data_IF_535453563353
#
_entry.id   IF_535453563353
#
_cell.length_a   1.000
_cell.length_b   1.000
_cell.length_c   1.000
_cell.angle_alpha   90.00
_cell.angle_beta   90.00
_cell.angle_gamma   90.00
#
_symmetry.space_group_name_H-M   'P 1'
#
loop_
_entity.id
_entity.type
_entity.pdbx_description
1 polymer ?
#
# COMPACT_ATOMS: atom_id res chain seq x y z
N UNK A 1 -10.08 -28.09 -8.15
CA UNK A 1 -8.92 -27.12 -7.23
C UNK A 1 -9.09 -26.40 -6.66
N UNK A 2 -9.06 -26.27 -4.97
CA UNK A 2 -9.47 -25.34 -4.45
C UNK A 2 -8.58 -24.26 -4.28
N UNK A 3 -9.31 -22.70 -4.01
CA UNK A 3 -8.25 -21.13 -4.29
C UNK A 3 -6.89 -22.04 -3.37
N UNK A 4 -5.83 -21.18 -3.73
CA UNK A 4 -4.39 -21.67 -2.88
C UNK A 4 -4.93 -20.56 -1.81
N UNK A 5 -4.35 -21.48 -0.28
CA UNK A 5 -4.12 -21.24 1.18
C UNK A 5 -3.34 -19.62 1.36
N UNK A 6 -2.51 -19.71 0.40
CA UNK A 6 -1.51 -18.81 0.45
C UNK A 6 -0.15 -18.83 -0.99
N UNK A 7 0.01 -17.67 -1.04
CA UNK A 7 1.04 -17.02 -2.30
C UNK A 7 2.43 -16.89 -1.62
N UNK A 8 3.82 -17.13 -2.43
CA UNK A 8 4.79 -16.87 -2.05
C UNK A 8 4.84 -15.20 -2.52
N UNK A 9 5.54 -14.42 -1.77
CA UNK A 9 5.63 -12.88 -2.34
C UNK A 9 7.17 -12.48 -2.63
N UNK A 10 7.49 -13.29 -3.92
CA UNK A 10 8.95 -13.58 -4.16
C UNK A 10 9.85 -12.49 -4.54
N UNK A 11 9.52 -11.15 -4.86
CA UNK A 11 9.62 -9.76 -4.73
C UNK A 11 9.43 -9.32 -3.63
N UNK A 12 8.84 -9.40 -2.27
CA UNK A 12 9.26 -9.07 -0.88
C UNK A 12 10.26 -9.84 -0.44
N UNK A 13 10.20 -10.94 -0.62
CA UNK A 13 11.08 -12.49 -0.40
C UNK A 13 12.59 -11.72 -0.53
N UNK A 14 13.01 -11.20 -1.64
CA UNK A 14 14.30 -11.18 -2.23
C UNK A 14 14.63 -9.68 -1.64
N UNK A 15 13.94 -8.56 -1.80
CA UNK A 15 13.84 -7.23 -1.05
C UNK A 15 14.31 -7.49 0.13
N UNK A 16 13.52 -7.88 1.12
CA UNK A 16 13.90 -8.24 2.59
C UNK A 16 14.85 -9.02 3.55
N UNK A 17 15.45 -10.32 2.27
CA UNK A 17 16.22 -11.10 2.55
C UNK A 17 15.52 -12.30 3.47
N UNK A 18 14.39 -12.62 3.43
CA UNK A 18 13.64 -13.57 4.43
C UNK A 18 12.57 -14.31 3.22
N UNK A 19 12.10 -15.17 3.52
CA UNK A 19 11.26 -15.76 2.85
C UNK A 19 10.02 -15.77 3.09
N UNK A 20 8.95 -14.98 2.53
CA UNK A 20 7.81 -14.24 2.77
C UNK A 20 6.36 -14.53 1.77
N UNK A 21 5.45 -14.89 2.59
CA UNK A 21 4.39 -15.43 2.00
C UNK A 21 3.06 -14.34 2.67
N UNK A 22 1.92 -14.65 1.61
CA UNK A 22 0.76 -14.01 1.72
C UNK A 22 -0.46 -15.06 1.76
N UNK A 23 -1.38 -14.90 2.94
CA UNK A 23 -2.19 -15.83 3.34
C UNK A 23 -3.42 -15.06 2.18
N UNK A 24 -4.56 -15.88 1.78
CA UNK A 24 -4.78 -15.94 0.36
C UNK A 24 -6.72 -15.39 1.21
N UNK A 25 -7.08 -16.12 1.91
CA UNK A 25 -8.34 -15.99 2.81
C UNK A 25 -8.41 -14.36 3.70
N UNK A 26 -9.34 -13.76 3.85
CA UNK A 26 -9.57 -12.92 4.94
C UNK A 26 -10.18 -13.40 6.03
N UNK A 27 -10.86 -14.27 6.22
CA UNK A 27 -11.39 -14.95 7.28
C UNK A 27 -10.51 -16.44 7.33
N UNK A 28 -10.63 -16.56 8.86
CA UNK A 28 -10.00 -17.94 8.89
C UNK A 28 -10.51 -19.14 10.31
N UNK A 29 -11.00 -20.00 10.58
CA UNK A 29 -11.25 -20.74 11.21
C UNK A 29 -9.82 -21.57 11.71
N UNK A 30 -10.02 -21.93 13.01
CA UNK A 30 -8.98 -23.35 13.88
C UNK A 30 -8.31 -24.24 12.32
N UNK A 31 -9.28 -24.91 11.26
CA UNK A 31 -8.83 -25.98 11.06
C UNK A 31 -7.88 -25.23 8.93
N UNK A 32 -8.77 -24.19 8.63
CA UNK A 32 -7.64 -23.16 7.45
C UNK A 32 -6.81 -22.40 8.38
N UNK A 33 -6.47 -22.05 9.54
CA UNK A 33 -5.28 -21.40 10.32
C UNK A 33 -4.15 -22.54 10.27
N UNK A 34 -4.38 -23.78 10.76
CA UNK A 34 -3.52 -24.76 10.50
C UNK A 34 -2.97 -25.70 9.33
N UNK A 35 -4.03 -25.62 8.28
CA UNK A 35 -3.58 -25.68 7.28
C UNK A 35 -2.24 -24.53 6.19
N UNK A 36 -2.89 -23.41 6.87
CA UNK A 36 -1.88 -22.39 6.48
C UNK A 36 -0.73 -22.42 7.08
N UNK A 37 -0.52 -22.56 8.65
CA UNK A 37 0.57 -22.71 9.55
C UNK A 37 1.76 -23.93 8.74
N UNK A 38 0.90 -25.25 8.60
CA UNK A 38 1.60 -26.82 7.85
C UNK A 38 2.20 -25.98 6.61
N UNK A 39 1.39 -25.32 5.63
CA UNK A 39 1.68 -25.10 4.54
C UNK A 39 3.03 -23.71 4.94
N UNK A 40 2.93 -22.66 5.17
CA UNK A 40 3.97 -21.87 6.09
C UNK A 40 5.40 -22.94 6.16
N UNK A 41 4.81 -23.68 7.37
CA UNK A 41 6.77 -24.61 7.55
C UNK A 41 7.32 -25.47 7.04
N UNK A 42 5.79 -26.46 5.62
CA UNK A 42 6.31 -26.67 4.25
C UNK A 42 7.17 -26.36 3.63
N UNK A 43 6.40 -25.04 3.32
CA UNK A 43 7.41 -23.78 2.27
C UNK A 43 8.86 -23.19 2.67
N UNK A 44 9.25 -23.49 4.08
CA UNK A 44 10.52 -22.52 4.95
C UNK A 44 9.78 -21.03 4.62
N UNK A 45 8.92 -20.68 4.77
CA UNK A 45 8.38 -19.00 4.55
C UNK A 45 9.02 -18.84 7.03
N UNK A 46 9.66 -17.98 6.30
CA UNK A 46 10.19 -17.21 7.44
C UNK A 46 8.74 -15.83 8.39
N UNK A 47 8.06 -15.38 7.04
CA UNK A 47 6.96 -14.30 7.49
C UNK A 47 5.93 -14.63 6.92
N UNK A 48 4.79 -14.96 7.72
CA UNK A 48 3.36 -14.92 6.42
C UNK A 48 2.81 -13.51 7.24
N UNK A 49 2.50 -12.60 5.93
CA UNK A 49 1.29 -11.46 6.09
C UNK A 49 -0.25 -12.04 5.75
N UNK A 50 -0.99 -11.58 6.29
CA UNK A 50 -2.29 -11.27 6.63
C UNK A 50 -2.87 -10.39 6.82
N UNK A 51 -3.91 -10.24 5.59
CA UNK A 51 -4.73 -9.50 5.80
C UNK A 51 -6.41 -9.52 5.93
N UNK A 52 -6.61 -9.53 7.42
CA UNK A 52 -7.77 -10.32 8.02
C UNK A 52 -8.95 -8.83 7.71
N UNK A 53 -10.41 -9.45 7.82
CA UNK A 53 -11.67 -8.46 7.49
C UNK A 53 -11.32 -8.72 9.64
N UNK A 54 -12.40 -7.02 9.85
CA UNK A 54 -12.75 -7.16 10.83
C UNK A 54 -13.51 -7.50 11.78
N UNK A 55 -13.36 -9.21 12.12
CA UNK A 55 -14.24 -10.18 11.98
C UNK A 55 -13.43 -10.77 13.84
N UNK A 56 -14.07 -10.70 14.54
CA UNK A 56 -13.75 -10.74 15.88
C UNK A 56 -13.47 -12.59 16.65
N UNK A 57 -13.56 -13.27 15.29
CA UNK A 57 -13.58 -15.02 15.60
C UNK A 57 -12.50 -14.87 14.65
N UNK A 58 -12.12 -14.58 13.77
CA UNK A 58 -10.88 -14.50 13.11
C UNK A 58 -9.47 -13.54 13.85
N UNK A 59 -10.19 -12.16 14.05
CA UNK A 59 -9.08 -12.13 15.21
C UNK A 59 -8.50 -12.98 16.54
N UNK A 60 -9.47 -13.42 16.77
CA UNK A 60 -9.20 -14.39 17.84
C UNK A 60 -8.25 -15.60 17.62
N UNK A 61 -8.47 -16.09 16.43
CA UNK A 61 -7.63 -17.38 15.95
C UNK A 61 -6.80 -16.78 15.70
N UNK A 62 -6.16 -16.00 14.80
CA UNK A 62 -4.96 -15.33 14.75
C UNK A 62 -4.04 -14.84 15.94
N UNK A 63 -4.82 -14.19 16.82
CA UNK A 63 -4.13 -13.65 17.92
C UNK A 63 -3.68 -15.04 18.79
N UNK A 64 -4.44 -16.11 18.70
CA UNK A 64 -4.08 -17.25 19.67
C UNK A 64 -2.96 -18.50 18.98
N UNK A 65 -2.64 -17.90 17.55
CA UNK A 65 -1.75 -18.78 16.98
C UNK A 65 -0.20 -17.73 16.61
N UNK A 66 0.03 -15.99 17.37
CA UNK A 66 0.67 -16.04 17.88
C UNK A 66 0.90 -14.63 16.60
N UNK A 67 -0.13 -14.64 15.60
CA UNK A 67 0.31 -13.26 14.67
C UNK A 67 0.12 -11.64 15.37
N UNK A 68 0.94 -11.23 15.23
CA UNK A 68 1.40 -9.80 15.47
C UNK A 68 0.30 -9.03 14.60
N UNK A 69 -0.33 -8.04 15.27
CA UNK A 69 -1.39 -7.23 14.69
C UNK A 69 -0.35 -5.53 14.32
N UNK A 70 -0.12 -5.27 13.32
CA UNK A 70 1.35 -4.56 12.66
C UNK A 70 0.46 -3.09 12.41
N UNK A 71 -0.64 -3.47 11.57
CA UNK A 71 -1.49 -2.00 10.94
C UNK A 71 -3.23 -2.80 11.01
N UNK A 72 -4.25 -1.34 11.21
CA UNK A 72 -5.11 -1.11 10.64
C UNK A 72 -5.29 -0.31 9.36
N UNK A 73 -6.22 -1.30 8.56
CA UNK A 73 -6.01 -0.93 7.05
C UNK A 73 -7.39 -0.23 6.62
N UNK A 74 -7.71 1.36 6.64
CA UNK A 74 -9.36 1.65 6.34
C UNK A 74 -9.13 1.74 4.26
N UNK A 75 -10.40 0.93 3.71
CA UNK A 75 -10.42 1.27 2.48
C UNK A 75 -11.07 2.31 2.13
N UNK A 76 -10.75 3.44 1.32
CA UNK A 76 -11.67 4.68 1.26
C UNK A 76 -11.86 4.88 -0.30
N UNK A 77 -13.24 5.08 -0.85
CA UNK A 77 -14.13 4.87 -2.33
C UNK A 77 -14.38 5.99 -2.69
N UNK A 78 -14.06 6.53 -3.92
CA UNK A 78 -15.40 7.63 -4.47
C UNK A 78 -15.54 7.29 -5.58
N UNK A 79 -16.99 7.05 -5.51
CA UNK A 79 -18.06 6.70 -6.43
C UNK A 79 -19.37 7.50 -6.56
N UNK A 80 -20.04 8.53 -7.18
CA UNK A 80 -19.51 8.23 -8.60
C UNK A 80 -18.20 9.36 -9.04
N UNK A 81 -17.57 9.29 -9.97
CA UNK A 81 -16.15 10.27 -10.03
C UNK A 81 -16.62 11.26 -10.40
N UNK A 82 -16.45 12.62 -9.98
CA UNK A 82 -16.67 13.83 -10.11
C UNK A 82 -16.15 14.24 -11.70
N UNK A 83 -16.96 15.23 -12.65
CA UNK A 83 -16.91 15.56 -13.76
C UNK A 83 -14.94 16.14 -13.59
N UNK A 84 -14.59 16.14 -14.70
CA UNK A 84 -13.05 16.30 -14.88
C UNK A 84 -13.03 17.57 -14.47
N UNK A 85 -11.98 19.02 -14.01
CA UNK A 85 -11.82 19.87 -13.90
C UNK A 85 -10.29 19.64 -14.47
N UNK A 86 -10.45 20.84 -15.01
CA UNK A 86 -8.90 21.11 -15.78
C UNK A 86 -7.80 20.92 -14.49
N UNK A 87 -6.92 20.06 -15.17
CA UNK A 87 -5.62 19.81 -14.32
C UNK A 87 -5.19 21.59 -14.30
N UNK A 88 -4.13 21.90 -12.81
CA UNK A 88 -3.84 23.09 -12.40
C UNK A 88 -2.50 23.14 -13.47
N UNK A 89 -2.21 24.61 -13.66
CA UNK A 89 -0.65 24.97 -14.72
C UNK A 89 0.02 24.20 -14.06
N UNK A 90 0.55 23.85 -13.16
CA UNK A 90 1.56 23.55 -11.98
C UNK A 90 1.96 21.82 -11.76
N UNK A 91 0.47 21.02 -12.72
CA UNK A 91 0.52 20.13 -12.80
C UNK A 91 0.74 19.37 -13.67
N UNK A 92 1.42 17.52 -14.19
CA UNK A 92 1.75 17.48 -15.18
C UNK A 92 2.46 15.79 -14.85
N UNK A 93 2.17 15.56 -15.80
CA UNK A 93 2.81 13.94 -15.43
C UNK A 93 4.57 13.68 -15.36
N UNK A 94 4.91 12.78 -14.15
CA UNK A 94 5.80 12.22 -14.43
C UNK A 94 7.16 12.08 -15.11
N UNK A 95 8.53 13.03 -14.93
CA UNK A 95 9.23 12.17 -15.91
C UNK A 95 10.85 11.80 -14.97
N UNK A 96 11.73 11.25 -16.23
CA UNK A 96 12.29 10.66 -15.84
C UNK A 96 13.42 11.44 -14.96
N UNK A 97 13.42 12.56 -14.89
CA UNK A 97 14.07 14.03 -14.21
C UNK A 97 14.17 14.18 -12.92
N UNK A 98 12.56 13.77 -12.63
CA UNK A 98 12.14 13.97 -11.35
C UNK A 98 12.15 12.88 -9.94
N UNK A 99 12.63 11.33 -11.09
CA UNK A 99 12.81 10.39 -9.68
C UNK A 99 13.54 10.36 -8.94
N UNK A 100 14.42 11.56 -8.73
CA UNK A 100 15.54 11.53 -8.10
C UNK A 100 14.72 12.24 -6.99
N UNK A 101 13.95 13.36 -7.19
CA UNK A 101 13.05 14.36 -6.04
C UNK A 101 12.25 13.62 -5.35
N UNK A 102 11.39 12.70 -6.45
CA UNK A 102 10.51 11.67 -5.91
C UNK A 102 10.69 10.66 -4.85
N UNK A 103 11.92 10.23 -4.79
CA UNK A 103 12.65 9.56 -3.93
C UNK A 103 12.97 9.69 -2.48
N UNK A 104 13.38 11.24 -2.52
CA UNK A 104 13.54 12.18 -1.15
C UNK A 104 12.39 11.95 -0.56
N UNK A 105 11.21 12.38 -1.45
CA UNK A 105 9.74 12.64 -0.95
C UNK A 105 9.26 11.31 -0.11
N UNK A 106 9.61 10.26 -1.00
CA UNK A 106 8.73 8.89 -0.58
C UNK A 106 9.46 7.87 0.34
N UNK A 107 10.91 8.32 0.78
CA UNK A 107 11.54 7.85 2.07
C UNK A 107 10.93 8.49 3.45
N UNK A 108 10.43 9.80 3.21
CA UNK A 108 9.53 10.50 4.37
C UNK A 108 8.37 10.79 4.41
N UNK A 109 7.41 9.99 3.94
CA UNK A 109 6.46 10.08 3.78
C UNK A 109 5.36 8.94 4.27
N UNK A 110 5.48 7.92 4.56
CA UNK A 110 5.13 6.44 4.90
C UNK A 110 5.44 6.02 6.23
N UNK A 111 6.12 6.52 7.03
CA UNK A 111 6.44 6.38 7.97
C UNK A 111 4.79 5.47 9.01
N UNK A 112 3.98 5.58 8.65
CA UNK A 112 2.56 5.00 9.48
C UNK A 112 2.34 3.48 8.73
N UNK A 113 3.69 3.27 8.01
CA UNK A 113 2.80 1.61 7.47
C UNK A 113 3.04 0.88 7.96
N UNK A 114 2.26 -0.58 8.28
CA UNK A 114 2.55 -2.17 8.65
C UNK A 114 4.03 -2.55 8.70
N UNK A 115 4.86 -1.95 7.87
CA UNK A 115 6.56 -2.02 7.87
C UNK A 115 7.48 -1.59 8.73
N UNK A 116 6.36 -0.11 9.56
CA UNK A 116 7.46 0.52 10.37
C UNK A 116 6.92 0.13 11.71
N UNK A 117 5.60 -0.64 11.73
CA UNK A 117 5.22 -1.03 13.28
C UNK A 117 5.50 -2.62 13.57
N UNK A 118 5.94 -3.49 11.95
CA UNK A 118 6.64 -4.71 12.59
C UNK A 118 8.12 -4.22 12.91
N UNK A 119 8.87 -4.96 14.09
CA UNK A 119 10.30 -4.35 14.28
C UNK A 119 11.21 -5.23 13.85
N UNK A 120 10.88 -6.27 13.29
CA UNK A 120 11.64 -7.46 12.33
C UNK A 120 12.12 -6.71 10.85
N UNK A 121 11.70 -5.75 10.73
CA UNK A 121 11.95 -4.67 9.14
C UNK A 121 13.00 -3.98 9.99
N UNK A 122 14.06 -3.78 9.24
CA UNK A 122 15.40 -2.62 9.14
C UNK A 122 14.42 -1.40 8.60
N UNK A 123 14.54 -0.38 9.12
CA UNK A 123 14.40 1.29 9.19
C UNK A 123 15.09 1.33 7.61
N UNK A 124 15.68 1.54 7.15
CA UNK A 124 16.42 1.74 6.27
C UNK A 124 16.06 1.31 5.07
N UNK A 125 15.33 -0.39 5.23
CA UNK A 125 15.20 -1.23 4.20
C UNK A 125 13.13 -0.62 4.29
N UNK A 126 13.08 -0.07 5.37
CA UNK A 126 11.45 0.12 5.12
C UNK A 126 11.48 1.45 3.77
N UNK A 127 12.55 2.63 4.28
CA UNK A 127 12.73 3.69 3.71
C UNK A 127 13.35 3.85 1.78
N UNK A 128 13.83 2.27 1.71
CA UNK A 128 14.26 2.15 0.37
C UNK A 128 13.31 1.21 -0.17
N UNK A 129 12.24 0.91 0.70
CA UNK A 129 10.94 0.31 -0.01
C UNK A 129 10.61 1.15 -0.81
N UNK A 130 9.54 2.08 -0.28
CA UNK A 130 9.32 4.11 -0.92
C UNK A 130 9.72 4.07 -2.09
N UNK A 131 11.25 4.32 -1.76
CA UNK A 131 11.84 4.28 -2.66
C UNK A 131 11.97 3.61 -4.46
N UNK A 132 12.21 2.58 -4.02
CA UNK A 132 11.68 1.78 -4.92
C UNK A 132 10.33 1.47 -5.60
N UNK A 133 9.50 1.74 -4.97
CA UNK A 133 8.04 1.93 -5.36
C UNK A 133 7.44 3.03 -6.20
N UNK A 134 8.06 3.96 -5.33
CA UNK A 134 7.69 5.28 -6.34
C UNK A 134 8.84 5.35 -7.70
N UNK A 135 10.00 4.78 -7.37
CA UNK A 135 11.04 4.59 -8.75
C UNK A 135 10.20 3.63 -10.01
N UNK A 136 9.63 2.74 -9.67
CA UNK A 136 8.87 1.35 -10.15
C UNK A 136 7.58 2.10 -10.56
N UNK A 137 7.01 2.56 -10.04
CA UNK A 137 6.05 3.66 -10.57
C UNK A 137 6.47 4.22 -11.46
N UNK A 138 7.05 5.38 -11.81
CA UNK A 138 7.46 6.05 -12.84
C UNK A 138 8.05 5.26 -14.10
N UNK A 139 8.59 3.78 -13.68
CA UNK A 139 8.85 3.18 -14.76
C UNK A 139 7.97 2.24 -15.24
N UNK A 140 6.65 2.40 -15.08
CA UNK A 140 5.53 2.00 -15.77
C UNK A 140 4.89 0.76 -14.66
N UNK A 141 5.32 0.70 -13.67
CA UNK A 141 4.60 -0.09 -12.70
C UNK A 141 2.97 0.68 -12.58
N UNK A 142 3.04 2.10 -12.49
CA UNK A 142 1.66 2.42 -12.48
C UNK A 142 1.82 3.19 -13.78
N UNK A 143 0.31 3.18 -14.11
CA UNK A 143 -0.26 3.47 -14.78
C UNK A 143 -0.09 5.10 -15.48
N UNK A 144 -0.04 5.55 -14.06
CA UNK A 144 -0.04 7.11 -14.22
C UNK A 144 0.48 7.55 -13.00
N UNK A 145 1.47 8.57 -12.46
CA UNK A 145 1.87 8.92 -12.40
C UNK A 145 2.07 10.77 -12.01
N UNK A 146 1.34 11.65 -11.22
CA UNK A 146 1.32 12.66 -11.56
C UNK A 146 2.31 13.27 -10.52
N UNK A 147 2.87 14.53 -10.70
CA UNK A 147 3.15 15.66 -10.22
C UNK A 147 3.03 16.84 -10.24
N UNK A 148 3.25 17.70 -8.96
CA UNK A 148 3.33 19.10 -8.90
C UNK A 148 4.21 19.82 -8.67
N UNK A 149 4.59 20.67 -9.64
CA UNK A 149 5.98 21.35 -9.52
C UNK A 149 6.04 22.88 -9.07
N UNK A 150 6.77 23.04 -8.51
CA UNK A 150 7.48 24.15 -7.75
C UNK A 150 9.06 24.41 -8.52
N UNK A 151 9.38 25.85 -8.76
CA UNK A 151 10.49 26.39 -9.00
C UNK A 151 11.31 25.61 -10.14
N UNK A 152 10.62 24.45 -10.86
CA UNK A 152 11.56 23.66 -11.66
C UNK A 152 11.79 22.21 -10.74
N UNK A 153 11.25 22.07 -10.15
CA UNK A 153 11.17 20.69 -9.05
C UNK A 153 9.76 20.33 -8.96
N UNK A 154 9.92 18.66 -8.94
CA UNK A 154 8.56 18.18 -7.96
C UNK A 154 8.81 17.99 -7.02
N UNK A 155 7.59 18.44 -6.05
CA UNK A 155 7.43 19.00 -4.98
C UNK A 155 6.42 17.80 -4.04
N UNK A 156 5.46 17.04 -5.11
CA UNK A 156 4.66 15.78 -4.73
C UNK A 156 4.13 15.19 -5.89
N UNK A 157 3.74 14.11 -5.15
CA UNK A 157 3.24 13.16 -5.92
C UNK A 157 1.91 12.65 -5.92
N UNK A 158 1.72 11.68 -7.12
CA UNK A 158 -0.04 10.90 -6.49
C UNK A 158 0.32 9.43 -7.95
N UNK A 159 0.31 8.45 -7.23
CA UNK A 159 0.45 7.22 -8.19
C UNK A 159 -0.98 6.27 -8.88
N UNK A 160 -1.44 6.25 -10.10
CA UNK A 160 -2.74 6.00 -10.14
C UNK A 160 -2.52 4.14 -11.03
N UNK A 161 -3.43 3.49 -10.46
CA UNK A 161 -2.90 2.14 -11.34
C UNK A 161 -4.75 1.63 -11.71
N UNK A 162 -4.51 1.13 -13.03
CA UNK A 162 -5.91 0.58 -13.48
C UNK A 162 -5.54 -0.79 -12.66
N UNK A 163 -6.94 -1.30 -12.16
CA UNK A 163 -6.97 -2.41 -11.60
C UNK A 163 -7.75 -3.78 -12.58
N UNK A 164 -9.28 -3.25 -12.57
CA UNK A 164 -9.88 -4.17 -13.60
C UNK A 164 -10.93 -3.10 -14.40
N UNK A 165 -11.75 -3.75 -15.47
CA UNK A 165 -12.53 -3.32 -16.11
C UNK A 165 -13.21 -1.79 -15.26
N UNK A 166 -13.30 -1.01 -15.61
CA UNK A 166 -13.67 0.47 -14.72
C UNK A 166 -13.10 1.09 -13.22
N UNK A 167 -11.96 0.06 -12.92
CA UNK A 167 -11.76 0.69 -11.32
C UNK A 167 -10.25 1.00 -11.94
N UNK A 168 -9.97 1.95 -10.93
CA UNK A 168 -8.57 2.59 -10.56
C UNK A 168 -8.54 2.47 -8.93
N UNK A 169 -7.08 2.36 -8.80
CA UNK A 169 -6.33 2.68 -7.16
C UNK A 169 -5.50 4.03 -7.05
N UNK A 170 -5.86 4.67 -6.27
CA UNK A 170 -4.36 5.33 -5.83
C UNK A 170 -3.86 4.80 -4.84
N UNK A 171 -2.36 4.67 -5.26
CA UNK A 171 -1.25 3.65 -4.41
C UNK A 171 -0.35 5.11 -3.30
N UNK A 172 0.42 5.59 -4.14
CA UNK A 172 1.29 6.05 -3.07
C UNK A 172 1.22 7.66 -3.32
N UNK A 173 0.94 8.34 -1.80
CA UNK A 173 0.83 9.80 -2.03
C UNK A 173 1.76 10.46 -1.86
N UNK A 174 2.71 11.03 -1.91
CA UNK A 174 3.64 12.40 -1.01
C UNK A 174 4.00 13.73 -1.29
N UNK A 175 3.86 14.35 -0.73
CA UNK A 175 4.49 16.10 -0.75
C UNK A 175 5.73 15.72 0.59
N UNK A 176 6.57 17.16 -0.49
CA UNK A 176 7.56 17.39 0.79
C UNK A 176 7.19 18.15 1.71
N UNK A 177 7.92 17.94 3.22
CA UNK A 177 7.62 18.40 4.11
C UNK A 177 7.73 20.04 4.16
N UNK A 178 8.79 20.77 2.93
CA UNK A 178 8.78 22.32 3.18
C UNK A 178 7.24 22.82 2.20
N UNK A 179 6.05 22.07 1.38
CA UNK A 179 5.38 22.27 0.66
C UNK A 179 3.79 21.97 1.15
N UNK A 180 3.76 21.00 1.95
CA UNK A 180 3.11 20.68 2.75
C UNK A 180 1.61 21.52 3.48
N UNK A 181 0.69 21.72 3.62
CA UNK A 181 -0.65 22.54 4.01
C UNK A 181 -0.89 23.87 2.57
N UNK A 182 0.07 24.08 1.91
CA UNK A 182 -0.29 24.40 0.54
C UNK A 182 -0.96 24.63 -0.63
N UNK A 183 -2.06 23.17 -0.44
CA UNK A 183 -2.87 22.73 -1.31
C UNK A 183 -2.20 21.57 -2.51
N UNK A 184 -1.08 21.24 -2.22
CA UNK A 184 -0.23 20.48 -3.47
C UNK A 184 -1.22 19.61 -3.54
N UNK A 185 -1.43 18.65 -2.33
CA UNK A 185 -2.58 17.47 -1.88
C UNK A 185 -3.89 17.68 -3.13
N UNK A 186 -4.27 18.74 -3.08
CA UNK A 186 -5.59 19.09 -4.01
C UNK A 186 -5.08 18.76 -5.21
N UNK A 187 -3.82 19.86 -5.80
CA UNK A 187 -3.67 19.97 -7.02
C UNK A 187 -3.27 18.42 -7.55
N UNK A 188 -2.16 17.51 -7.02
CA UNK A 188 -2.35 16.43 -7.30
C UNK A 188 -3.49 15.43 -7.65
N UNK A 189 -4.60 15.32 -6.83
CA UNK A 189 -6.01 14.95 -7.05
C UNK A 189 -6.75 15.36 -8.23
N UNK A 190 -6.93 16.56 -8.52
CA UNK A 190 -7.28 17.10 -9.54
C UNK A 190 -6.72 16.32 -11.01
N UNK A 191 -5.33 16.38 -10.50
CA UNK A 191 -4.55 16.18 -11.72
C UNK A 191 -4.65 14.57 -11.88
N UNK A 192 -4.96 14.04 -10.96
CA UNK A 192 -5.33 12.44 -11.09
C UNK A 192 -6.40 12.03 -11.43
N UNK A 193 -7.77 13.29 -10.65
CA UNK A 193 -8.82 12.76 -11.33
C UNK A 193 -9.27 12.77 -12.93
N UNK A 194 -8.80 13.92 -13.50
CA UNK A 194 -8.59 14.62 -14.54
C UNK A 194 -7.77 13.48 -15.67
N UNK A 195 -6.90 13.01 -15.34
CA UNK A 195 -6.29 11.77 -16.15
C UNK A 195 -7.37 10.09 -15.94
N UNK A 196 -7.77 10.22 -14.88
CA UNK A 196 -8.93 9.13 -14.33
C UNK A 196 -9.84 9.16 -15.71
N UNK A 197 -10.73 10.50 -15.86
CA UNK A 197 -11.62 10.89 -16.71
C UNK A 197 -11.90 10.43 -17.89
N UNK A 198 -9.93 10.59 -18.40
CA UNK A 198 -9.90 10.07 -20.33
C UNK A 198 -9.81 8.30 -19.97
N UNK A 199 -10.03 7.62 -18.53
CA UNK A 199 -10.21 6.56 -18.93
C UNK A 199 -11.60 5.65 -18.65
N UNK A 200 -11.97 4.55 -18.81
CA UNK A 200 -13.42 3.85 -18.90
C UNK A 200 -13.59 3.50 -17.53
N UNK A 201 -13.06 4.33 -16.11
CA UNK A 201 -13.04 4.06 -14.75
C UNK A 201 -14.54 4.41 -14.25
N UNK A 202 -15.47 4.25 -13.44
CA UNK A 202 -16.28 4.73 -12.56
C UNK A 202 -16.03 4.32 -11.16
N UNK A 203 -15.25 3.84 -10.73
CA UNK A 203 -14.52 3.61 -9.56
C UNK A 203 -13.28 3.74 -9.35
N UNK A 204 -12.90 4.85 -8.27
CA UNK A 204 -11.22 4.97 -7.79
C UNK A 204 -11.57 4.49 -6.13
N UNK A 205 -10.67 3.91 -5.79
CA UNK A 205 -10.07 3.25 -4.54
C UNK A 205 -8.79 3.89 -4.07
N UNK A 206 -8.41 3.77 -2.76
CA UNK A 206 -7.64 3.93 -2.12
C UNK A 206 -7.61 3.12 -0.42
N UNK A 207 -6.57 2.79 0.13
CA UNK A 207 -6.55 2.83 1.30
C UNK A 207 -4.78 3.15 2.05
N UNK A 208 -5.39 3.66 3.06
CA UNK A 208 -4.27 3.98 4.62
C UNK A 208 -5.06 3.16 5.45
N UNK A 209 -3.68 4.01 6.12
CA UNK A 209 -3.60 3.31 8.00
C UNK A 209 -4.85 4.28 8.51
N UNK A 210 -5.58 3.18 10.05
CA UNK A 210 -6.51 4.18 10.38
C UNK A 210 -6.19 5.51 11.38
N UNK A 211 -4.48 5.16 11.43
CA UNK A 211 -3.80 6.30 12.12
C UNK A 211 -3.67 7.33 11.45
N UNK A 212 -3.79 7.26 10.45
CA UNK A 212 -3.18 8.37 9.38
C UNK A 212 -4.36 8.61 8.56
N UNK A 213 -4.86 9.93 10.46
CA UNK A 213 -5.64 10.81 10.38
C UNK A 213 -5.72 11.60 8.84
N UNK A 214 -4.28 12.35 8.88
CA UNK A 214 -3.73 13.00 8.10
C UNK A 214 -4.39 12.99 6.17
N UNK A 215 -4.35 11.43 6.25
CA UNK A 215 -4.64 11.06 4.61
C UNK A 215 -5.75 10.52 4.66
N UNK A 216 -6.45 9.78 5.40
CA UNK A 216 -8.16 10.29 5.43
C UNK A 216 -8.48 11.18 5.12
N UNK A 217 -8.43 12.37 6.09
CA UNK A 217 -8.93 13.83 5.75
C UNK A 217 -8.32 14.27 4.35
N UNK A 218 -7.11 14.01 3.92
CA UNK A 218 -7.05 14.22 2.38
C UNK A 218 -8.04 13.52 1.63
N UNK A 219 -8.12 12.80 1.47
CA UNK A 219 -8.99 11.50 0.52
C UNK A 219 -10.56 12.47 0.64
N UNK A 220 -11.06 12.30 2.19
CA UNK A 220 -12.35 12.58 2.46
C UNK A 220 -13.24 14.27 1.84
N UNK A 221 -11.81 14.44 2.01
CA UNK A 221 -12.06 16.31 1.28
C UNK A 221 -12.17 16.10 -0.10
N UNK A 222 -11.91 15.30 -0.74
CA UNK A 222 -11.55 15.08 -2.41
C UNK A 222 -12.63 13.93 -2.32
N UNK A 223 -13.69 14.01 -1.71
CA UNK A 223 -14.95 13.22 -1.86
C UNK A 223 -15.08 11.57 -1.46
N UNK A 224 -13.75 10.90 -1.24
CA UNK A 224 -13.92 9.57 -0.56
C UNK A 224 -14.34 9.50 0.52
N UNK A 225 -15.34 8.15 0.21
CA UNK A 225 -15.74 7.16 1.64
C UNK A 225 -15.10 6.36 2.05
N UNK A 226 -15.54 6.50 3.31
CA UNK A 226 -14.45 4.91 3.76
C UNK A 226 -15.72 3.84 3.63
N UNK A 227 -15.08 2.54 2.98
CA UNK A 227 -15.87 1.19 2.43
C UNK A 227 -15.55 0.26 3.07
N UNK A 228 -14.59 -0.02 3.65
CA UNK A 228 -14.19 -1.01 4.49
C UNK A 228 -12.85 -0.81 5.36
N UNK A 229 -12.90 -1.95 6.26
CA UNK A 229 -11.74 -2.16 7.11
C UNK A 229 -10.94 -3.27 7.11
N UNK A 230 -9.76 -3.41 7.05
CA UNK A 230 -9.30 -5.14 7.46
C UNK A 230 -8.25 -4.56 8.49
N UNK A 231 -7.88 -5.33 8.93
CA UNK A 231 -6.27 -5.45 10.05
C UNK A 231 -4.95 -6.22 9.41
N UNK A 232 -3.73 -5.78 9.29
CA UNK A 232 -2.88 -6.12 8.67
C UNK A 232 -2.25 -7.05 10.00
N UNK A 233 -2.00 -8.18 9.96
CA UNK A 233 -1.22 -9.32 10.80
C UNK A 233 -0.23 -9.84 10.15
N UNK A 234 1.08 -9.73 10.93
CA UNK A 234 2.45 -10.21 10.16
C UNK A 234 2.91 -12.06 11.56
N UNK A 235 2.94 -12.93 10.98
CA UNK A 235 3.24 -14.07 11.70
C UNK A 235 4.52 -14.22 11.41
N UNK A 236 5.86 -14.31 12.22
CA UNK A 236 7.13 -14.55 12.29
C UNK A 236 7.57 -15.73 12.32
N UNK A 237 7.79 -16.81 11.69
CA UNK A 237 8.27 -17.83 12.03
C UNK A 237 10.11 -18.01 12.82
N UNK A 238 10.34 -18.88 13.89
CA UNK A 238 11.47 -19.19 14.78
C UNK A 238 12.24 -19.71 13.43
N UNK A 239 13.70 -19.54 13.16
CA UNK A 239 14.24 -19.84 12.25
C UNK A 239 14.28 -21.76 12.83
N UNK A 240 14.29 -23.12 12.36
CA UNK A 240 14.17 -23.78 12.40
C UNK A 240 15.36 -24.04 12.75
N UNK A 241 15.78 -24.45 14.12
CA UNK A 241 17.04 -25.07 14.86
C UNK A 241 17.42 -25.89 13.86
N UNK A 242 17.57 -26.00 12.70
CA UNK A 242 18.10 -27.35 11.71
C UNK A 242 19.30 -27.73 12.56
N UNK A 243 19.15 -28.83 12.73
CA UNK A 243 20.57 -29.58 13.40
C UNK A 243 21.61 -29.72 12.85
N UNK A 244 22.17 -29.05 13.60
CA UNK A 244 24.07 -29.03 13.40
C UNK A 244 24.46 -30.70 13.36
N UNK A 245 25.12 -31.11 12.30
CA UNK A 245 25.10 -32.51 12.49
C UNK A 245 26.70 -32.26 11.63
#
# INVERSE_FOLDING_TARGET
QGAPLCERLDWDSRFFGVSIARAVPSRVDLLTRDAILDWCRAQGIDCLYFLADEDADTMRVLEDAAFSRVDDRVTLELQPIPPASSPHADTRAACQSDIAALRKIAAVSHHDSRFYNDRHFDRGRCDELYRVWIDRSCQGWADHVVVVERDGNAVGYLTVHLREPHAASIGLVGVDRTYRRQGIGAHLMDGALAWISGQSVRRVWTATQRRNVASQGFFQKAGFRPTGRAIWYHRWFSPSTGAAS
#
